data_IF_997246414105
#
_entry.id   IF_997246414105
#
_cell.length_a   1.000
_cell.length_b   1.000
_cell.length_c   1.000
_cell.angle_alpha   90.00
_cell.angle_beta   90.00
_cell.angle_gamma   90.00
#
_symmetry.space_group_name_H-M   'P 1'
#
loop_
_entity.id
_entity.type
_entity.pdbx_description
1 polymer ?
#
# COMPACT_ATOMS: atom_id res chain seq x y z
N UNK A 1 -8.09 -4.83 -33.79
CA UNK A 1 -8.42 -6.25 -33.65
C UNK A 1 -7.39 -6.77 -33.88
N UNK A 2 -7.02 -7.83 -32.68
CA UNK A 2 -6.34 -8.73 -32.66
C UNK A 2 -6.52 -9.89 -32.72
N UNK A 3 -6.90 -10.73 -33.63
CA UNK A 3 -7.30 -11.95 -33.83
C UNK A 3 -6.51 -13.33 -33.11
N UNK A 4 -7.83 -13.71 -32.58
CA UNK A 4 -7.41 -14.17 -31.15
C UNK A 4 -7.04 -15.83 -31.46
N UNK A 5 -6.02 -15.96 -33.06
CA UNK A 5 -5.40 -17.48 -33.21
C UNK A 5 -4.59 -17.49 -33.33
N UNK A 6 -3.32 -16.79 -33.55
CA UNK A 6 -2.15 -17.04 -33.93
C UNK A 6 -0.94 -16.25 -32.93
N UNK A 7 -0.75 -16.64 -31.67
CA UNK A 7 -0.14 -16.13 -30.69
C UNK A 7 1.54 -16.46 -31.16
N UNK A 8 1.77 -17.01 -32.23
CA UNK A 8 3.36 -17.56 -32.57
C UNK A 8 4.20 -16.00 -32.49
N UNK A 9 3.95 -14.85 -33.46
CA UNK A 9 4.65 -13.84 -33.55
C UNK A 9 4.65 -12.69 -32.40
N UNK A 10 3.95 -12.75 -31.66
CA UNK A 10 3.81 -11.79 -30.07
C UNK A 10 4.81 -12.94 -29.22
N UNK A 11 5.19 -14.26 -29.48
CA UNK A 11 5.79 -15.11 -28.25
C UNK A 11 6.93 -15.09 -28.82
N UNK A 12 7.31 -14.83 -30.26
CA UNK A 12 8.38 -15.45 -30.54
C UNK A 12 9.27 -13.52 -30.67
N UNK A 13 8.40 -12.44 -30.24
CA UNK A 13 8.62 -11.14 -30.48
C UNK A 13 9.26 -11.07 -28.45
N UNK A 14 8.37 -11.41 -27.97
CA UNK A 14 8.51 -11.69 -26.21
C UNK A 14 9.54 -12.63 -25.82
N UNK A 15 9.97 -13.72 -26.53
CA UNK A 15 11.27 -14.46 -26.36
C UNK A 15 12.61 -13.95 -27.14
N UNK A 16 12.41 -13.06 -27.74
CA UNK A 16 13.60 -12.11 -28.41
C UNK A 16 13.02 -10.50 -27.36
N UNK A 17 12.88 -10.84 -26.31
CA UNK A 17 12.95 -9.45 -25.83
C UNK A 17 13.84 -9.56 -24.65
N UNK A 18 14.53 -8.36 -24.03
CA UNK A 18 15.40 -8.36 -23.27
C UNK A 18 14.88 -8.55 -21.89
N UNK A 19 15.38 -9.31 -20.85
CA UNK A 19 15.25 -9.47 -19.75
C UNK A 19 14.50 -8.62 -19.01
N UNK A 20 15.45 -7.58 -19.41
CA UNK A 20 14.98 -6.44 -18.59
C UNK A 20 14.15 -6.18 -18.99
N UNK A 21 12.93 -6.01 -20.01
CA UNK A 21 11.81 -5.78 -20.39
C UNK A 21 11.11 -6.97 -20.50
N UNK A 22 11.02 -8.00 -20.67
CA UNK A 22 10.19 -9.12 -20.37
C UNK A 22 9.80 -9.10 -18.48
N UNK A 23 10.97 -8.90 -17.88
CA UNK A 23 10.01 -8.58 -16.26
C UNK A 23 9.06 -7.77 -15.84
N UNK A 24 9.12 -6.52 -16.56
CA UNK A 24 7.55 -6.00 -16.84
C UNK A 24 6.32 -6.23 -16.96
N UNK A 25 6.42 -7.76 -17.06
CA UNK A 25 4.88 -8.47 -17.40
C UNK A 25 4.92 -9.59 -16.55
N UNK A 26 4.63 -9.86 -15.08
CA UNK A 26 5.29 -11.26 -14.40
C UNK A 26 3.61 -11.59 -14.11
N UNK A 27 2.96 -12.65 -14.93
CA UNK A 27 2.20 -13.22 -14.63
C UNK A 27 1.83 -14.72 -14.76
N UNK A 28 2.62 -14.98 -13.16
CA UNK A 28 2.40 -16.57 -12.86
C UNK A 28 1.09 -16.81 -12.24
N UNK A 29 0.53 -16.78 -12.17
CA UNK A 29 -1.28 -16.89 -11.37
C UNK A 29 -2.62 -17.13 -12.13
N UNK A 30 -2.99 -18.75 -12.04
CA UNK A 30 -3.88 -18.81 -12.57
C UNK A 30 -5.70 -17.91 -12.58
N UNK A 31 -5.34 -17.56 -11.44
CA UNK A 31 -6.87 -16.53 -10.88
C UNK A 31 -6.21 -15.05 -10.53
N UNK A 32 -6.99 -14.25 -9.66
CA UNK A 32 -7.07 -13.50 -8.73
C UNK A 32 -6.91 -14.11 -7.39
N UNK A 33 -6.03 -12.91 -6.82
CA UNK A 33 -5.81 -13.73 -5.04
C UNK A 33 -7.10 -14.15 -4.22
N UNK A 34 -7.96 -12.97 -4.53
CA UNK A 34 -9.34 -13.82 -3.56
C UNK A 34 -10.11 -15.01 -3.87
N UNK A 35 -10.06 -15.65 -5.34
CA UNK A 35 -10.19 -16.68 -5.65
C UNK A 35 -9.44 -17.77 -5.41
N UNK A 36 -8.00 -17.49 -5.73
CA UNK A 36 -7.28 -18.55 -5.08
C UNK A 36 -7.24 -18.85 -3.49
N UNK A 37 -7.65 -17.73 -2.64
CA UNK A 37 -7.60 -17.80 -1.48
C UNK A 37 -8.10 -19.12 -1.10
N UNK A 38 -9.54 -19.42 -1.46
CA UNK A 38 -10.03 -20.92 -1.47
C UNK A 38 -9.54 -21.84 -1.41
N UNK A 39 -8.38 -21.73 -1.93
CA UNK A 39 -7.69 -23.11 -1.98
C UNK A 39 -6.19 -23.42 -1.67
N UNK A 40 -6.11 -22.48 -0.35
CA UNK A 40 -5.15 -22.37 0.28
C UNK A 40 -4.85 -23.45 1.15
N UNK A 41 -4.25 -24.10 1.31
CA UNK A 41 -4.17 -25.43 2.64
C UNK A 41 -3.94 -24.48 3.69
N UNK A 42 -4.63 -25.82 4.85
CA UNK A 42 -4.84 -25.33 6.29
C UNK A 42 -3.13 -25.16 6.90
N UNK A 43 -2.43 -24.09 6.53
CA UNK A 43 -0.60 -23.92 7.52
C UNK A 43 -0.90 -23.31 8.43
N UNK A 44 -0.52 -23.55 9.42
CA UNK A 44 -0.23 -21.90 10.48
C UNK A 44 0.76 -20.96 9.27
N UNK A 45 0.06 -19.80 9.54
CA UNK A 45 0.31 -18.27 8.85
C UNK A 45 0.51 -17.57 10.10
N UNK A 46 1.92 -16.53 10.08
CA UNK A 46 1.78 -15.55 10.71
C UNK A 46 2.20 -14.62 9.73
N UNK A 47 0.87 -12.99 9.88
CA UNK A 47 0.67 -12.24 9.01
C UNK A 47 1.07 -11.11 9.81
N UNK A 48 1.45 -9.88 9.19
CA UNK A 48 1.33 -8.77 10.03
C UNK A 48 1.97 -7.20 9.28
N UNK A 49 2.32 -6.58 10.57
CA UNK A 49 2.41 -4.82 9.70
C UNK A 49 3.73 -4.72 10.66
N UNK A 50 4.04 -3.43 9.80
CA UNK A 50 4.48 -2.32 10.68
C UNK A 50 3.71 -1.10 10.92
N UNK A 51 4.09 -0.47 12.25
CA UNK A 51 3.50 0.41 12.27
C UNK A 51 3.38 1.53 11.43
N UNK A 52 4.47 2.12 10.59
CA UNK A 52 5.26 3.07 9.86
C UNK A 52 5.61 2.24 8.42
N UNK A 53 4.94 1.65 7.68
CA UNK A 53 4.68 1.23 6.78
C UNK A 53 5.24 2.29 5.51
N UNK A 54 4.67 3.17 5.23
CA UNK A 54 4.74 4.03 4.04
C UNK A 54 5.52 5.51 4.24
N UNK A 55 5.93 5.45 5.14
CA UNK A 55 7.21 6.72 5.72
C UNK A 55 8.37 6.40 4.14
N UNK A 56 9.09 5.30 4.06
CA UNK A 56 9.49 5.54 3.16
C UNK A 56 9.62 6.02 2.00
N UNK A 57 8.29 5.74 1.66
CA UNK A 57 7.32 6.32 -0.04
C UNK A 57 7.23 7.77 0.13
N UNK A 58 7.01 8.53 1.01
CA UNK A 58 6.90 9.98 1.44
C UNK A 58 8.20 10.42 1.17
N UNK A 59 9.26 9.76 2.06
CA UNK A 59 10.50 10.23 1.82
C UNK A 59 11.25 10.07 0.61
N UNK A 60 11.10 8.86 -0.35
CA UNK A 60 11.39 9.03 -1.77
C UNK A 60 10.62 9.89 -2.73
N UNK A 61 9.99 10.80 -2.19
CA UNK A 61 9.03 11.64 -2.91
C UNK A 61 9.19 13.06 -2.80
N UNK A 62 9.42 13.08 -0.91
CA UNK A 62 9.39 14.50 -0.70
C UNK A 62 10.08 14.68 0.48
N UNK A 63 10.67 16.19 0.53
CA UNK A 63 11.37 16.38 1.75
C UNK A 63 10.44 16.96 3.08
N UNK A 64 10.49 16.29 4.51
CA UNK A 64 9.20 16.86 5.86
C UNK A 64 8.91 18.44 5.82
N UNK A 65 10.28 19.01 5.50
CA UNK A 65 10.60 20.78 5.76
C UNK A 65 9.40 20.95 4.64
N UNK A 66 9.22 21.04 3.52
CA UNK A 66 7.94 21.61 2.70
C UNK A 66 6.87 20.70 2.50
N UNK A 67 6.74 20.08 3.55
CA UNK A 67 5.34 19.51 3.86
C UNK A 67 4.25 19.90 3.92
N UNK A 68 3.04 20.73 2.90
CA UNK A 68 1.98 21.37 3.77
C UNK A 68 0.35 20.64 3.73
N UNK A 69 -0.40 21.42 4.21
CA UNK A 69 -1.41 20.71 4.05
C UNK A 69 -2.19 20.12 2.07
N UNK A 70 -1.97 21.30 1.59
CA UNK A 70 -2.25 21.35 0.04
C UNK A 70 -1.34 20.07 -0.62
N UNK A 71 -0.29 20.19 -0.42
CA UNK A 71 0.41 18.72 -1.01
C UNK A 71 0.43 17.24 -0.05
N UNK A 72 -0.19 17.63 0.86
CA UNK A 72 -0.61 16.43 1.46
C UNK A 72 -2.14 15.86 0.75
N UNK A 73 -2.97 16.74 0.85
CA UNK A 73 -4.41 16.70 0.03
C UNK A 73 -4.03 15.87 -1.45
N UNK A 74 -3.05 16.62 -2.15
CA UNK A 74 -2.09 16.58 -3.75
C UNK A 74 -1.76 15.27 -3.88
N UNK A 75 -1.37 14.89 -2.62
CA UNK A 75 -0.29 13.53 -2.87
C UNK A 75 -1.66 12.45 -2.49
N UNK A 76 -2.84 12.47 -1.38
CA UNK A 76 -3.66 11.82 -1.32
C UNK A 76 -4.54 11.19 -2.65
N UNK A 77 -4.93 12.32 -3.48
CA UNK A 77 -5.30 12.48 -4.54
C UNK A 77 -4.99 12.08 -5.88
N UNK A 78 -3.24 12.14 -5.61
CA UNK A 78 -2.83 11.26 -6.81
C UNK A 78 -3.09 9.64 -6.80
N UNK A 79 -2.87 8.82 -5.36
CA UNK A 79 -3.01 8.24 -4.83
C UNK A 79 -4.43 7.20 -5.09
N UNK A 80 -5.15 8.11 -4.67
CA UNK A 80 -6.70 7.66 -4.23
C UNK A 80 -8.13 7.98 -5.56
N UNK A 81 -7.60 8.75 -6.81
CA UNK A 81 -8.07 9.21 -7.62
C UNK A 81 -8.68 7.92 -8.24
N UNK A 82 -7.79 7.10 -8.85
CA UNK A 82 -8.38 6.03 -9.23
C UNK A 82 -9.18 4.74 -8.67
N UNK A 83 -9.31 4.69 -7.38
CA UNK A 83 -9.98 4.08 -6.31
C UNK A 83 -11.40 4.84 -6.22
N UNK A 84 -11.70 6.04 -5.88
CA UNK A 84 -13.00 6.53 -5.38
C UNK A 84 -13.49 7.60 -6.81
N UNK A 85 -12.46 7.54 -7.81
CA UNK A 85 -12.85 8.75 -8.95
C UNK A 85 -13.72 9.56 -8.34
N UNK A 86 -14.90 10.31 -8.94
CA UNK A 86 -15.46 11.45 -7.97
C UNK A 86 -15.41 11.70 -6.33
N UNK A 87 -15.70 10.75 -5.84
CA UNK A 87 -15.53 11.26 -4.33
C UNK A 87 -14.73 11.46 -3.79
N UNK A 88 -13.02 11.17 -4.14
CA UNK A 88 -11.58 11.28 -3.96
C UNK A 88 -12.06 12.01 -2.73
N UNK A 89 -11.84 13.72 -2.82
CA UNK A 89 -11.47 14.84 -2.36
C UNK A 89 -13.02 14.98 -0.63
N UNK A 90 -13.87 14.27 -1.04
CA UNK A 90 -15.05 13.56 0.15
C UNK A 90 -14.42 12.28 1.05
N UNK A 91 -13.46 11.62 0.64
CA UNK A 91 -12.61 10.64 1.09
C UNK A 91 -11.70 11.26 2.09
N UNK A 92 -10.91 12.49 1.26
CA UNK A 92 -9.80 12.98 1.83
C UNK A 92 -10.49 13.60 2.91
N UNK A 93 -11.40 14.21 3.01
CA UNK A 93 -12.19 15.27 4.11
C UNK A 93 -12.42 14.39 4.90
N UNK A 94 -12.89 13.15 4.92
CA UNK A 94 -12.89 11.92 6.13
C UNK A 94 -12.11 11.87 6.70
N UNK A 95 -10.97 11.60 5.82
CA UNK A 95 -9.61 10.96 6.36
C UNK A 95 -8.64 11.88 6.95
N UNK A 96 -8.64 13.16 6.92
CA UNK A 96 -8.10 13.98 7.54
C UNK A 96 -9.36 14.20 8.91
N UNK A 97 -10.58 14.45 8.77
CA UNK A 97 -11.26 14.45 10.24
C UNK A 97 -11.18 12.97 11.32
N UNK A 98 -10.55 12.20 10.43
CA UNK A 98 -10.26 10.91 11.58
C UNK A 98 -8.83 10.61 12.11
N UNK A 99 -7.86 11.46 11.09
CA UNK A 99 -6.69 11.09 11.45
C UNK A 99 -5.57 12.20 11.69
N UNK A 100 -6.41 13.06 11.70
CA UNK A 100 -5.53 14.45 12.04
C UNK A 100 -6.25 15.11 13.44
N UNK A 101 -4.95 16.04 14.35
CA UNK A 101 -5.41 16.25 15.44
C UNK A 101 -6.47 17.21 15.75
N UNK A 102 -7.13 17.92 16.14
CA UNK A 102 -8.38 19.37 15.54
C UNK A 102 -7.42 20.69 15.85
N UNK A 103 -5.64 20.66 16.65
CA UNK A 103 -5.23 21.80 16.77
C UNK A 103 -4.42 21.68 15.63
N UNK A 104 -4.76 21.11 14.57
CA UNK A 104 -2.98 20.82 13.66
C UNK A 104 -3.14 21.68 12.92
N UNK A 105 -2.24 22.87 12.47
CA UNK A 105 -1.91 24.06 11.77
C UNK A 105 -1.74 23.59 10.17
N UNK A 106 -2.01 24.35 8.98
CA UNK A 106 -1.41 24.09 7.77
C UNK A 106 -0.01 24.02 7.69
N UNK A 107 0.78 24.73 8.28
CA UNK A 107 2.24 24.25 8.44
C UNK A 107 2.58 23.39 9.50
N UNK A 108 2.10 22.73 10.20
CA UNK A 108 2.43 21.52 10.89
C UNK A 108 2.82 20.72 10.01
N UNK A 109 4.26 20.43 9.47
CA UNK A 109 4.71 19.51 8.57
C UNK A 109 5.02 18.02 8.83
N UNK A 110 5.05 18.08 10.17
CA UNK A 110 5.21 16.55 10.57
C UNK A 110 3.91 16.25 11.32
N UNK A 111 2.67 16.94 11.38
CA UNK A 111 1.58 16.51 11.44
C UNK A 111 1.16 15.94 10.23
N UNK A 112 1.04 16.62 9.27
CA UNK A 112 0.59 16.30 7.93
C UNK A 112 0.93 14.64 7.18
N UNK A 113 2.50 14.88 7.55
CA UNK A 113 3.39 13.92 6.87
C UNK A 113 2.86 12.34 7.97
N UNK A 114 3.23 12.44 9.19
CA UNK A 114 2.25 11.17 9.91
C UNK A 114 1.03 10.86 9.42
N UNK A 115 -0.02 12.18 9.12
CA UNK A 115 -1.22 11.09 9.07
C UNK A 115 -1.57 10.89 7.63
N UNK A 116 -0.74 11.46 6.58
CA UNK A 116 -0.01 10.32 5.37
C UNK A 116 0.38 9.21 6.06
N UNK A 117 1.10 8.82 6.18
CA UNK A 117 1.73 7.70 6.76
C UNK A 117 0.73 6.64 7.60
N UNK A 118 0.02 6.88 8.11
CA UNK A 118 -0.93 6.07 8.76
C UNK A 118 -1.99 6.09 7.80
N UNK A 119 -2.68 6.52 6.85
CA UNK A 119 -3.97 6.52 6.02
C UNK A 119 -3.14 5.84 4.94
N UNK A 120 -1.88 6.01 4.41
CA UNK A 120 -1.17 4.78 3.52
C UNK A 120 -0.84 3.50 4.10
N UNK A 121 -0.50 3.78 5.11
CA UNK A 121 -0.11 2.19 5.94
C UNK A 121 -0.96 1.23 5.95
N UNK A 122 -2.45 1.62 6.50
CA UNK A 122 -3.69 1.79 6.83
C UNK A 122 -4.23 0.97 5.48
N UNK A 123 -4.45 1.55 4.87
CA UNK A 123 -4.88 1.13 3.16
C UNK A 123 -4.16 0.47 2.68
N UNK A 124 -2.58 0.42 2.55
CA UNK A 124 -1.71 -0.55 1.33
C UNK A 124 -1.13 -1.66 1.80
N UNK A 125 -0.86 -1.95 3.42
CA UNK A 125 -0.44 -2.30 4.19
C UNK A 125 -1.15 -3.10 4.95
N UNK A 126 -1.72 -2.66 6.16
CA UNK A 126 -2.69 -2.99 7.21
C UNK A 126 -3.66 -3.66 6.87
N UNK A 127 -4.56 -2.96 6.11
CA UNK A 127 -5.86 -3.25 5.62
C UNK A 127 -5.71 -4.48 4.74
N UNK A 128 -4.49 -4.53 3.51
CA UNK A 128 -4.64 -6.12 3.12
C UNK A 128 -3.99 -6.99 3.67
N UNK A 129 -3.56 -6.90 4.98
CA UNK A 129 -3.03 -7.97 6.04
C UNK A 129 -4.08 -8.44 6.80
N UNK A 130 -4.99 -7.73 6.70
CA UNK A 130 -6.23 -7.74 8.00
C UNK A 130 -7.31 -8.76 6.72
N UNK A 131 -7.24 -8.05 5.16
CA UNK A 131 -8.33 -9.07 4.28
C UNK A 131 -7.61 -10.38 4.40
N UNK A 132 -6.22 -10.85 4.03
CA UNK A 132 -5.67 -11.99 3.97
C UNK A 132 -5.74 -13.05 4.93
N UNK A 133 -5.71 -12.49 6.70
CA UNK A 133 -6.18 -12.87 7.91
C UNK A 133 -7.72 -13.27 7.68
N UNK A 134 -8.42 -12.49 7.29
CA UNK A 134 -10.02 -12.94 7.04
C UNK A 134 -10.61 -13.95 6.23
N UNK A 135 -9.50 -13.86 4.99
CA UNK A 135 -9.80 -15.40 3.95
C UNK A 135 -9.00 -16.20 4.49
N UNK A 136 -8.13 -16.44 5.49
CA UNK A 136 -7.59 -17.63 6.00
C UNK A 136 -8.46 -18.34 6.88
N UNK A 137 -9.41 -17.51 7.79
CA UNK A 137 -10.27 -17.65 8.56
C UNK A 137 -11.65 -18.12 7.82
N UNK A 138 -11.74 -17.46 7.03
CA UNK A 138 -13.12 -17.75 6.26
C UNK A 138 -13.12 -19.55 5.48
N UNK A 139 -11.69 -20.06 5.25
CA UNK A 139 -11.97 -21.13 4.92
C UNK A 139 -11.01 -21.98 6.43
N UNK A 140 -11.45 -22.22 7.49
CA UNK A 140 -11.18 -22.79 8.51
C UNK A 140 -10.04 -22.85 9.05
N UNK A 141 -9.15 -22.39 8.49
CA UNK A 141 -7.95 -22.27 8.97
C UNK A 141 -7.62 -20.86 10.44
N UNK A 142 -8.02 -22.07 11.13
CA UNK A 142 -7.74 -21.04 12.82
C UNK A 142 -6.32 -20.92 13.03
N UNK A 143 -5.53 -21.30 12.42
CA UNK A 143 -3.82 -21.09 12.94
C UNK A 143 -3.29 -20.10 12.47
N UNK A 144 -4.18 -18.57 12.59
CA UNK A 144 -3.50 -17.71 12.08
C UNK A 144 -3.02 -16.42 12.88
N UNK A 145 -1.21 -16.46 13.40
CA UNK A 145 -0.83 -15.24 14.27
C UNK A 145 -0.84 -14.08 13.69
N UNK A 146 -1.45 -13.15 14.30
CA UNK A 146 -1.04 -11.66 13.56
C UNK A 146 -0.36 -10.92 14.64
N UNK A 147 0.69 -9.82 13.56
CA UNK A 147 1.56 -9.03 14.78
C UNK A 147 1.42 -7.44 13.93
N UNK A 148 1.53 -6.58 15.18
CA UNK A 148 2.24 -5.81 14.68
C UNK A 148 3.40 -5.30 15.26
N UNK A 149 4.63 -4.66 14.29
CA UNK A 149 5.60 -4.20 14.52
C UNK A 149 6.18 -2.66 14.41
N UNK A 150 6.64 -2.62 16.38
CA UNK A 150 6.84 -1.18 16.44
C UNK A 150 7.98 -1.12 16.30
N UNK A 151 9.00 -1.50 16.94
CA UNK A 151 10.31 -1.51 17.09
C UNK A 151 10.99 -0.44 16.31
N UNK A 152 11.55 1.12 15.76
CA UNK A 152 11.97 1.81 14.77
C UNK A 152 13.64 1.38 15.93
N UNK A 153 14.42 1.03 14.26
CA UNK A 153 16.23 0.79 15.13
C UNK A 153 16.56 2.40 14.97
N UNK A 154 17.75 2.78 16.15
CA UNK A 154 18.43 4.32 16.48
C UNK A 154 18.95 4.59 15.15
N UNK A 155 19.32 3.80 13.70
CA UNK A 155 19.57 4.48 12.51
C UNK A 155 18.34 5.23 11.58
N UNK A 156 17.20 4.30 11.67
CA UNK A 156 15.92 5.21 11.63
C UNK A 156 15.68 6.57 12.34
N UNK A 157 16.14 7.06 13.81
CA UNK A 157 15.90 8.16 14.65
C UNK A 157 16.62 8.86 14.42
N UNK A 158 17.40 9.00 13.18
CA UNK A 158 18.08 10.39 12.69
C UNK A 158 17.41 10.78 11.58
N UNK A 159 16.59 10.27 10.93
CA UNK A 159 15.94 10.75 9.74
C UNK A 159 14.61 11.67 10.65
N UNK A 160 14.52 11.94 11.57
CA UNK A 160 13.36 13.09 12.19
C UNK A 160 12.45 12.74 12.51
N UNK A 161 11.67 11.71 12.08
CA UNK A 161 10.16 10.92 12.10
C UNK A 161 9.81 10.62 13.67
N UNK A 162 10.94 9.46 14.00
CA UNK A 162 10.85 9.30 15.63
C UNK A 162 11.63 10.18 16.87
N UNK A 163 12.01 11.65 16.70
CA UNK A 163 12.40 12.40 17.63
C UNK A 163 11.22 12.81 17.91
N UNK A 164 10.32 12.61 19.27
CA UNK A 164 9.62 13.41 19.92
C UNK A 164 10.13 13.51 21.15
#
# INVERSE_FOLDING_TARGET
MWNSGNYNPLKDCLYNMNVSDALKYNYGYADVPKNLAKKRTEKPMMIGSNRDEFWAFILAHTNISNFTKENSEDYLASKFANFFGSQTQQIIEVLENLYLEPSTTIDDHLAWVKMLDYICTAFFFTGGAAIDVELHLSNNNSNVFVYQFTYANRVAENTGYYRT
#
